data_IF_105126870359
#
_entry.id   IF_105126870359
#
_cell.length_a   1.000
_cell.length_b   1.000
_cell.length_c   1.000
_cell.angle_alpha   90.00
_cell.angle_beta   90.00
_cell.angle_gamma   90.00
#
_symmetry.space_group_name_H-M   'P 1'
#
loop_
_entity.id
_entity.type
_entity.pdbx_description
1 polymer ?
#
# COMPACT_ATOMS: atom_id res chain seq x y z
N UNK A 1 24.81 -14.68 20.24
CA UNK A 1 23.50 -14.31 19.17
C UNK A 1 23.90 -13.34 18.69
N UNK A 2 23.82 -13.86 16.83
CA UNK A 2 24.51 -13.11 16.17
C UNK A 2 23.50 -12.65 15.57
N UNK A 3 22.39 -11.04 15.60
CA UNK A 3 21.77 -10.65 14.95
C UNK A 3 22.19 -10.21 13.24
N UNK A 4 22.27 -11.12 12.68
CA UNK A 4 22.73 -10.21 10.87
C UNK A 4 21.66 -9.26 10.54
N UNK A 5 21.95 -7.94 10.63
CA UNK A 5 20.59 -7.30 9.87
C UNK A 5 21.98 -7.46 8.54
N UNK A 6 20.75 -7.59 7.40
CA UNK A 6 20.80 -7.56 5.68
C UNK A 6 19.83 -7.23 5.41
N UNK A 7 19.46 -5.71 5.54
CA UNK A 7 18.51 -4.87 4.27
C UNK A 7 18.98 -5.37 2.77
N UNK A 8 18.75 -6.49 2.36
CA UNK A 8 18.66 -7.13 1.03
C UNK A 8 17.29 -7.31 0.13
N UNK A 9 16.76 -7.07 1.58
CA UNK A 9 15.40 -7.62 0.55
C UNK A 9 14.22 -6.10 0.39
N UNK A 10 13.92 -6.02 0.01
CA UNK A 10 12.83 -4.45 -0.46
C UNK A 10 11.84 -4.64 0.73
N UNK A 11 11.33 -3.32 0.53
CA UNK A 11 10.69 -3.01 1.43
C UNK A 11 9.12 -3.93 1.55
N UNK A 12 8.62 -4.48 3.15
CA UNK A 12 7.85 -5.60 2.97
C UNK A 12 6.64 -5.11 2.53
N UNK A 13 5.51 -5.10 2.08
CA UNK A 13 4.49 -4.92 1.50
C UNK A 13 3.40 -5.45 2.78
N UNK A 14 3.95 -6.02 3.45
CA UNK A 14 2.86 -5.97 4.92
C UNK A 14 3.04 -5.37 5.74
N UNK A 15 4.39 -4.15 5.67
CA UNK A 15 4.17 -2.75 6.54
C UNK A 15 3.44 -1.89 5.54
N UNK A 16 2.95 -1.76 4.86
CA UNK A 16 2.37 -0.54 4.23
C UNK A 16 1.53 -0.47 5.05
N UNK A 17 1.27 1.04 4.73
CA UNK A 17 -0.28 1.72 5.34
C UNK A 17 -1.14 1.67 4.67
N UNK A 18 -2.18 1.41 4.92
CA UNK A 18 -3.65 1.27 4.00
C UNK A 18 -4.56 2.28 4.49
N UNK A 19 -5.31 2.98 3.97
CA UNK A 19 -6.43 4.13 4.23
C UNK A 19 -7.35 4.39 2.84
N UNK A 20 -8.71 4.96 3.37
CA UNK A 20 -9.51 5.10 2.91
C UNK A 20 -9.32 6.69 2.16
N UNK A 21 -9.20 6.73 0.95
CA UNK A 21 -9.16 7.67 -0.05
C UNK A 21 -10.21 9.03 0.35
N UNK A 22 -11.59 8.36 0.54
CA UNK A 22 -12.76 9.24 1.12
C UNK A 22 -12.77 10.39 2.65
N UNK A 23 -11.86 9.52 3.35
CA UNK A 23 -12.24 10.07 5.15
C UNK A 23 -10.91 9.80 5.84
N UNK A 24 -9.58 9.07 5.34
CA UNK A 24 -8.82 9.06 5.56
C UNK A 24 -8.41 8.57 7.10
N UNK A 25 -9.46 7.54 6.29
CA UNK A 25 -9.48 6.58 8.19
C UNK A 25 -8.35 5.17 7.63
N UNK A 26 -7.64 4.79 8.72
CA UNK A 26 -6.78 3.88 8.07
C UNK A 26 -7.61 2.61 7.91
N UNK A 27 -7.54 1.49 7.05
CA UNK A 27 -8.06 -0.07 7.04
C UNK A 27 -6.95 -1.14 7.93
N UNK A 28 -7.69 -2.03 8.02
CA UNK A 28 -6.28 -2.90 8.95
C UNK A 28 -6.99 -3.95 7.75
N UNK A 29 -5.93 -4.95 7.26
CA UNK A 29 -6.07 -5.70 6.01
C UNK A 29 -5.58 -7.07 7.12
N UNK A 30 -5.79 -8.13 6.54
CA UNK A 30 -5.60 -9.39 7.06
C UNK A 30 -3.57 -10.01 6.55
N UNK A 31 -3.13 -10.51 7.21
CA UNK A 31 -1.86 -10.78 6.50
C UNK A 31 -2.18 -11.54 5.04
N UNK A 32 -1.18 -11.53 4.40
CA UNK A 32 -0.80 -11.58 2.56
C UNK A 32 -1.61 -10.58 1.57
N UNK A 33 -3.00 -9.64 2.21
CA UNK A 33 -3.70 -9.01 1.46
C UNK A 33 -2.78 -7.66 0.82
N UNK A 34 -1.72 -6.78 1.07
CA UNK A 34 -1.11 -6.14 0.40
C UNK A 34 0.13 -6.76 -0.22
N UNK A 35 0.17 -7.97 0.20
CA UNK A 35 1.44 -8.83 -0.92
C UNK A 35 0.64 -9.26 -2.18
N UNK A 36 -0.13 -9.39 -2.16
CA UNK A 36 -1.46 -9.93 -3.18
C UNK A 36 -1.77 -8.60 -4.12
N UNK A 37 -1.93 -7.28 -3.42
CA UNK A 37 -2.50 -6.34 -4.22
C UNK A 37 -0.94 -5.73 -5.04
N UNK A 38 -0.17 -6.29 -4.20
CA UNK A 38 1.56 -5.27 -4.88
C UNK A 38 1.56 -6.72 -5.87
N UNK A 39 1.21 -7.87 -6.24
CA UNK A 39 1.76 -8.48 -6.90
C UNK A 39 0.87 -8.46 -8.34
N UNK A 40 -0.60 -8.06 -8.15
CA UNK A 40 -1.93 -8.23 -8.67
C UNK A 40 -1.60 -6.87 -9.47
N UNK A 41 -1.00 -5.62 -8.56
CA UNK A 41 -0.73 -4.29 -9.61
C UNK A 41 0.67 -4.39 -10.35
N UNK A 42 1.65 -5.49 -10.37
CA UNK A 42 2.99 -5.60 -11.37
C UNK A 42 3.60 -4.74 -10.59
N UNK A 43 3.57 -3.51 -9.69
CA UNK A 43 4.74 -2.96 -8.86
C UNK A 43 5.95 -3.89 -8.61
N UNK A 44 7.07 -3.55 -9.16
CA UNK A 44 8.45 -3.84 -8.62
C UNK A 44 8.29 -3.50 -7.69
N UNK A 45 8.74 -4.32 -6.08
CA UNK A 45 8.68 -4.38 -5.17
C UNK A 45 10.25 -3.23 -4.20
N UNK A 46 10.94 -3.63 -5.33
CA UNK A 46 12.28 -2.54 -5.13
C UNK A 46 12.12 -0.87 -5.28
N UNK A 47 10.91 -0.84 -5.38
CA UNK A 47 10.36 0.64 -5.75
C UNK A 47 9.41 1.13 -4.89
N UNK A 48 9.12 -0.03 -3.56
CA UNK A 48 8.45 0.52 -2.58
C UNK A 48 9.38 0.81 -1.67
N UNK A 49 8.96 1.60 -0.50
CA UNK A 49 9.71 2.15 0.63
C UNK A 49 8.30 2.85 1.80
N UNK A 50 8.98 3.00 2.57
CA UNK A 50 7.96 3.84 4.02
C UNK A 50 6.89 4.70 2.96
N UNK A 51 7.67 5.33 2.32
CA UNK A 51 6.81 6.79 1.36
C UNK A 51 5.47 5.62 0.73
N UNK A 52 5.62 4.85 -0.09
CA UNK A 52 4.26 4.07 -0.03
C UNK A 52 3.31 3.63 0.68
N UNK A 53 2.19 3.84 0.20
CA UNK A 53 0.89 3.46 0.84
C UNK A 53 -0.04 2.57 0.22
N UNK A 54 -1.21 2.37 0.38
CA UNK A 54 -2.25 1.73 -0.38
C UNK A 54 -3.30 2.66 0.12
N UNK A 55 -4.00 3.23 -1.10
CA UNK A 55 -5.30 4.04 -0.93
C UNK A 55 -6.04 2.99 -1.33
N UNK A 56 -7.06 3.10 -0.47
CA UNK A 56 -8.77 2.55 -1.24
C UNK A 56 -9.61 3.39 -1.11
N UNK A 57 -10.57 3.05 -2.28
CA UNK A 57 -11.80 4.00 -3.05
C UNK A 57 -13.00 3.42 -2.08
N UNK A 58 -12.90 3.16 -1.00
CA UNK A 58 -13.87 2.99 -0.15
C UNK A 58 -13.43 2.19 1.05
N UNK A 59 -14.40 2.24 2.50
CA UNK A 59 -14.29 1.50 3.53
C UNK A 59 -15.48 1.28 4.23
N UNK A 60 -15.35 0.33 5.20
CA UNK A 60 -16.61 -0.03 6.01
C UNK A 60 -17.74 1.12 6.51
N UNK A 61 -17.13 2.26 6.90
CA UNK A 61 -17.72 3.53 7.32
C UNK A 61 -18.51 4.16 5.93
N UNK A 62 -17.62 4.84 5.44
CA UNK A 62 -18.26 5.47 3.77
C UNK A 62 -19.19 4.35 2.73
N UNK A 63 -18.78 3.48 3.13
CA UNK A 63 -19.63 2.40 2.29
C UNK A 63 -20.23 0.89 3.29
N UNK A 64 -21.34 1.21 3.80
CA UNK A 64 -21.74 0.17 5.08
C UNK A 64 -22.41 -0.97 3.74
N UNK A 65 -21.68 -2.17 4.28
CA UNK A 65 -21.95 -3.57 3.65
C UNK A 65 -21.18 -3.67 2.01
N UNK A 66 -20.95 -2.63 1.25
CA UNK A 66 -19.91 -2.64 0.62
C UNK A 66 -18.76 -3.69 0.53
N UNK A 67 -18.38 -4.78 -0.50
CA UNK A 67 -17.40 -5.35 -0.28
C UNK A 67 -16.58 -5.55 -1.45
N UNK A 68 -15.62 -5.59 -1.09
CA UNK A 68 -14.22 -5.18 -2.39
C UNK A 68 -14.27 -3.89 -2.12
N UNK A 69 -13.08 -3.08 -2.05
CA UNK A 69 -12.94 -1.95 -2.89
C UNK A 69 -11.87 -1.71 -3.79
N UNK A 70 -11.61 -0.56 -4.91
CA UNK A 70 -10.28 -0.58 -5.45
C UNK A 70 -9.37 -0.37 -5.10
N UNK A 71 -8.38 -0.20 -5.12
CA UNK A 71 -6.89 0.12 -4.33
C UNK A 71 -5.91 0.07 -5.19
N UNK A 72 -5.00 1.44 -5.45
CA UNK A 72 -4.30 2.27 -5.60
C UNK A 72 -2.97 1.90 -5.06
N UNK A 73 -1.93 1.99 -5.54
CA UNK A 73 -0.43 2.07 -4.96
C UNK A 73 0.29 3.07 -4.92
N UNK A 74 0.05 4.35 -4.13
CA UNK A 74 0.51 5.29 -4.05
C UNK A 74 2.02 5.85 -3.30
N UNK A 75 2.70 6.31 -3.92
CA UNK A 75 3.34 7.55 -2.85
C UNK A 75 3.09 9.19 -2.23
N UNK A 76 3.36 8.78 -0.99
CA UNK A 76 3.23 10.32 -0.13
C UNK A 76 4.54 11.50 -0.02
N UNK A 77 3.92 12.34 -1.30
CA UNK A 77 4.16 13.86 -1.47
C UNK A 77 4.24 14.71 -0.01
N UNK A 78 5.26 15.82 -0.45
CA UNK A 78 4.27 17.11 0.49
C UNK A 78 3.46 18.08 -0.10
N UNK A 79 3.03 17.46 -1.45
CA UNK A 79 1.92 17.91 -2.61
C UNK A 79 0.43 16.40 -2.16
N UNK A 80 0.67 15.66 -1.53
CA UNK A 80 -0.60 14.82 -1.88
C UNK A 80 0.03 13.31 -2.23
N UNK A 81 -0.49 12.62 -3.13
CA UNK A 81 -0.54 11.49 -3.39
C UNK A 81 -0.21 11.35 -4.89
N UNK A 82 1.40 10.09 -5.45
CA UNK A 82 1.36 10.32 -6.66
C UNK A 82 1.21 8.53 -6.93
N UNK A 83 0.60 8.08 -7.55
CA UNK A 83 0.67 6.81 -8.32
C UNK A 83 2.04 6.28 -8.60
N UNK A 84 2.42 5.32 -8.21
CA UNK A 84 3.81 4.24 -7.96
C UNK A 84 4.14 3.68 -9.49
N UNK A 85 2.69 2.97 -10.31
CA UNK A 85 2.83 3.22 -11.63
C UNK A 85 3.47 3.66 -12.87
N UNK A 86 3.04 5.72 -12.21
CA UNK A 86 3.03 5.91 -13.44
C UNK A 86 4.26 6.82 -13.67
N UNK A 87 5.71 6.20 -12.68
CA UNK A 87 7.01 6.85 -12.79
C UNK A 87 7.50 5.64 -13.26
N UNK A 88 7.49 5.66 -14.64
CA UNK A 88 8.03 4.65 -15.61
C UNK A 88 8.10 5.51 -16.88
N UNK A 89 9.72 5.95 -16.84
CA UNK A 89 10.04 6.52 -17.82
C UNK A 89 9.88 8.28 -17.65
#
# INVERSE_FOLDING_TARGET
MNRQHSPKKGFDPELMFVECHSCGRPLIWNQGEASQIIEQSGIDTKKLDAQCLILAEGCPQCAPGEGGYMVRVVRLREDGYRDVKEQGH
#
